data_IF_664757888272
#
_entry.id   IF_664757888272
#
_cell.length_a   1.000
_cell.length_b   1.000
_cell.length_c   1.000
_cell.angle_alpha   90.00
_cell.angle_beta   90.00
_cell.angle_gamma   90.00
#
_symmetry.space_group_name_H-M   'P 1'
#
loop_
_entity.id
_entity.type
_entity.pdbx_description
1 polymer ?
#
# COMPACT_ATOMS: atom_id res chain seq x y z
N UNK A 1 8.47 20.62 16.07
CA UNK A 1 9.87 21.04 15.23
C UNK A 1 8.90 21.84 13.95
N UNK A 2 9.96 23.13 13.59
CA UNK A 2 9.87 23.62 12.62
C UNK A 2 10.89 23.81 11.61
N UNK A 3 10.26 23.79 10.31
CA UNK A 3 11.66 23.88 9.42
C UNK A 3 11.12 25.44 8.17
N UNK A 4 12.25 26.16 7.44
CA UNK A 4 11.97 27.31 7.03
C UNK A 4 12.06 26.94 5.54
N UNK A 5 11.18 27.17 5.03
CA UNK A 5 11.40 27.44 2.81
C UNK A 5 12.54 27.95 2.93
N UNK A 6 13.12 28.03 1.34
CA UNK A 6 13.96 28.26 0.80
C UNK A 6 13.41 28.63 -0.91
N UNK A 7 13.81 29.73 -1.25
CA UNK A 7 13.90 29.72 -2.64
C UNK A 7 15.09 28.91 -3.49
N UNK A 8 14.73 28.48 -4.51
CA UNK A 8 15.78 28.18 -6.01
C UNK A 8 15.41 27.87 -6.72
N UNK A 9 16.26 29.48 -7.85
CA UNK A 9 15.63 29.87 -8.83
C UNK A 9 14.13 29.92 -8.94
N UNK A 10 13.30 29.24 -9.81
CA UNK A 10 11.80 29.80 -9.51
C UNK A 10 10.75 28.92 -9.01
N UNK A 11 11.56 28.19 -8.02
CA UNK A 11 11.02 27.34 -7.21
C UNK A 11 11.08 27.36 -5.58
N UNK A 12 10.26 26.84 -5.02
CA UNK A 12 10.60 26.96 -3.06
C UNK A 12 10.74 25.25 -2.67
N UNK A 13 11.71 25.63 -1.90
CA UNK A 13 12.49 23.69 -1.42
C UNK A 13 12.19 23.75 0.13
N UNK A 14 11.79 22.76 0.74
CA UNK A 14 11.36 22.53 2.24
C UNK A 14 12.51 21.29 2.26
N UNK A 15 13.25 21.59 3.38
CA UNK A 15 14.17 20.51 3.77
C UNK A 15 13.67 19.40 4.61
N UNK A 16 13.67 18.15 4.25
CA UNK A 16 13.22 17.20 5.18
C UNK A 16 14.09 16.49 5.92
N UNK A 17 13.44 16.89 7.32
CA UNK A 17 14.70 16.27 8.75
C UNK A 17 15.01 15.35 8.23
N UNK A 18 16.61 15.07 8.90
CA UNK A 18 16.85 13.59 8.76
C UNK A 18 16.40 12.15 9.34
N UNK A 19 15.33 12.71 10.66
CA UNK A 19 14.68 11.60 11.16
C UNK A 19 13.16 10.93 10.11
N UNK A 20 13.41 11.50 9.40
CA UNK A 20 12.56 10.91 8.45
C UNK A 20 13.04 9.77 6.94
N UNK A 21 14.16 9.45 7.42
CA UNK A 21 15.15 8.70 6.38
C UNK A 21 14.84 8.20 5.11
N UNK A 22 14.01 9.96 4.23
CA UNK A 22 14.24 9.99 2.89
C UNK A 22 15.43 9.46 2.62
N UNK A 23 15.35 8.95 1.94
CA UNK A 23 16.63 8.28 0.47
C UNK A 23 17.17 9.14 -0.94
N UNK A 24 18.50 9.89 -1.07
CA UNK A 24 18.57 10.45 -2.41
C UNK A 24 18.07 9.86 -2.99
N UNK A 25 17.12 10.28 -4.55
CA UNK A 25 16.48 9.98 -5.39
C UNK A 25 14.98 9.34 -5.54
N UNK A 26 14.21 9.40 -3.80
CA UNK A 26 12.89 9.34 -3.61
C UNK A 26 12.21 10.10 -4.51
N UNK A 27 11.28 9.80 -5.32
CA UNK A 27 9.98 10.52 -5.99
C UNK A 27 8.63 10.68 -5.34
N UNK A 28 8.45 11.59 -5.42
CA UNK A 28 6.74 12.21 -4.59
C UNK A 28 5.56 12.70 -5.26
N UNK A 29 4.59 11.93 -5.13
CA UNK A 29 3.69 12.77 -5.43
C UNK A 29 3.13 13.89 -4.68
N UNK A 30 3.04 15.19 -4.65
CA UNK A 30 2.35 16.50 -3.66
C UNK A 30 0.69 16.36 -3.89
N UNK A 31 0.24 16.42 -2.90
CA UNK A 31 -1.09 16.71 -3.02
C UNK A 31 -1.51 17.42 -1.64
N UNK A 32 -2.68 18.34 -2.37
CA UNK A 32 -2.63 19.31 -0.77
C UNK A 32 -4.25 19.04 -0.80
N UNK A 33 -4.46 18.76 1.09
CA UNK A 33 -5.71 18.16 1.49
C UNK A 33 -6.33 19.59 1.86
N UNK A 34 -8.13 19.56 2.08
CA UNK A 34 -8.86 20.30 2.28
C UNK A 34 -8.32 21.07 3.73
N UNK A 35 -8.16 20.69 4.27
CA UNK A 35 -7.02 21.57 5.56
C UNK A 35 -6.26 22.48 5.69
N UNK A 36 -5.32 22.86 4.18
CA UNK A 36 -4.48 23.17 3.98
C UNK A 36 -3.20 22.33 3.48
N UNK A 37 -3.14 21.27 4.39
CA UNK A 37 -1.83 20.09 4.49
C UNK A 37 -1.56 19.83 3.12
N UNK A 38 -0.28 20.08 2.99
CA UNK A 38 0.68 19.12 1.69
C UNK A 38 1.22 17.86 2.31
N UNK A 39 1.20 16.85 1.75
CA UNK A 39 1.04 15.67 1.87
C UNK A 39 2.03 15.09 0.60
N UNK A 40 3.05 14.61 0.74
CA UNK A 40 4.05 13.68 -0.38
C UNK A 40 4.04 12.53 -0.13
N UNK A 41 3.49 12.01 -0.57
CA UNK A 41 3.08 10.58 -0.82
C UNK A 41 4.37 9.54 -1.98
N UNK A 42 5.49 9.08 -1.30
CA UNK A 42 6.00 8.11 -2.26
C UNK A 42 5.67 7.45 -3.80
N UNK A 43 6.67 7.71 -4.58
CA UNK A 43 5.99 7.02 -5.93
C UNK A 43 6.32 5.36 -5.96
N UNK A 44 5.90 4.86 -4.95
CA UNK A 44 6.66 3.40 -5.20
C UNK A 44 6.62 2.58 -6.93
N UNK A 45 7.73 2.82 -7.71
CA UNK A 45 7.74 2.38 -8.83
C UNK A 45 6.86 0.28 -8.82
N UNK A 46 6.76 -0.06 -7.28
CA UNK A 46 6.17 -0.94 -7.24
C UNK A 46 4.69 -1.43 -7.41
N UNK A 47 4.09 -1.34 -8.35
CA UNK A 47 3.24 -2.47 -8.87
C UNK A 47 3.27 -3.42 -7.53
N UNK A 48 2.48 -3.22 -6.62
CA UNK A 48 2.05 -4.18 -6.06
C UNK A 48 1.65 -5.59 -6.99
N UNK A 49 2.27 -6.89 -6.50
CA UNK A 49 1.77 -8.04 -7.70
C UNK A 49 0.29 -8.05 -7.29
N UNK A 50 -0.17 -7.89 -8.20
CA UNK A 50 -1.88 -8.16 -8.17
C UNK A 50 -2.38 -9.19 -7.59
N UNK A 51 -2.19 -9.56 -6.36
CA UNK A 51 -2.54 -10.71 -5.17
C UNK A 51 -4.44 -10.67 -5.39
N UNK A 52 -4.52 -9.54 -5.55
CA UNK A 52 -6.02 -9.92 -5.84
C UNK A 52 -6.87 -10.16 -7.19
N UNK A 53 -5.86 -10.36 -7.92
CA UNK A 53 -6.43 -10.92 -9.44
C UNK A 53 -5.31 -11.92 -10.10
N UNK A 54 -4.99 -12.66 -8.94
CA UNK A 54 -4.23 -13.85 -9.52
C UNK A 54 -5.45 -14.84 -10.52
N UNK A 55 -4.88 -15.50 -11.43
CA UNK A 55 -5.89 -16.44 -12.22
C UNK A 55 -6.23 -17.02 -11.36
N UNK A 56 -8.11 -17.31 -12.15
CA UNK A 56 -8.41 -18.52 -11.23
C UNK A 56 -7.82 -19.93 -11.19
N UNK A 57 -6.87 -20.10 -12.42
CA UNK A 57 -6.26 -21.31 -12.37
C UNK A 57 -4.66 -21.85 -11.82
N UNK A 58 -4.54 -20.22 -11.04
CA UNK A 58 -3.39 -20.05 -9.85
C UNK A 58 -3.26 -20.46 -8.79
N UNK A 59 -4.97 -20.22 -8.57
CA UNK A 59 -5.45 -20.13 -6.92
C UNK A 59 -6.00 -21.53 -6.97
N UNK A 60 -6.22 -22.45 -8.03
CA UNK A 60 -7.03 -23.44 -8.20
C UNK A 60 -5.66 -24.66 -7.78
N UNK A 61 -4.61 -24.39 -8.13
CA UNK A 61 -3.32 -24.98 -7.86
C UNK A 61 -2.47 -25.01 -6.90
N UNK A 62 -2.73 -23.59 -6.57
CA UNK A 62 -2.16 -22.92 -4.75
C UNK A 62 -3.30 -23.88 -3.68
N UNK A 63 -4.45 -23.87 -3.93
CA UNK A 63 -5.71 -25.13 -2.95
C UNK A 63 -5.09 -26.35 -2.64
N UNK A 64 -5.32 -26.71 -3.73
CA UNK A 64 -4.40 -28.24 -4.61
C UNK A 64 -3.27 -28.38 -3.80
N UNK A 65 -2.09 -27.55 -3.86
CA UNK A 65 -0.60 -28.00 -3.18
C UNK A 65 -0.78 -27.59 -1.90
N UNK A 66 -1.52 -26.75 -1.50
CA UNK A 66 -1.57 -26.62 0.41
C UNK A 66 -2.52 -27.59 0.86
N UNK A 67 -3.55 -28.66 -0.22
CA UNK A 67 -4.28 -29.56 0.95
C UNK A 67 -5.67 -29.05 1.14
N UNK A 68 -5.97 -27.46 0.63
CA UNK A 68 -7.26 -27.65 0.96
C UNK A 68 -8.51 -28.24 -0.07
N UNK A 69 -8.61 -29.49 0.03
CA UNK A 69 -9.57 -30.20 -0.50
C UNK A 69 -11.06 -30.00 -0.14
N UNK A 70 -11.50 -29.21 -0.35
CA UNK A 70 -12.96 -29.16 0.49
C UNK A 70 -13.85 -30.63 0.79
N UNK A 71 -13.67 -31.45 1.41
CA UNK A 71 -13.96 -32.74 2.26
C UNK A 71 -15.41 -33.01 2.04
N UNK A 72 -15.83 -31.49 1.16
CA UNK A 72 -17.58 -31.49 1.13
C UNK A 72 -18.62 -31.53 2.45
N UNK A 73 -17.97 -31.85 3.95
CA UNK A 73 -18.20 -31.67 5.18
C UNK A 73 -18.38 -30.12 5.82
N UNK A 74 -19.33 -29.66 5.84
CA UNK A 74 -19.57 -28.37 6.90
C UNK A 74 -19.23 -28.90 8.27
N UNK A 75 -17.94 -28.18 8.75
CA UNK A 75 -17.58 -28.02 9.89
C UNK A 75 -18.38 -26.85 10.48
N UNK A 76 -19.45 -26.55 10.38
CA UNK A 76 -20.04 -25.28 11.21
C UNK A 76 -20.96 -26.33 12.18
N UNK A 77 -20.95 -25.68 13.42
CA UNK A 77 -21.97 -26.04 14.54
C UNK A 77 -23.32 -25.04 14.12
N UNK A 78 -23.38 -24.07 13.33
CA UNK A 78 -24.29 -22.92 12.36
C UNK A 78 -25.46 -23.81 12.22
N UNK A 79 -26.30 -25.01 12.98
CA UNK A 79 -27.58 -25.50 12.61
C UNK A 79 -28.18 -25.70 13.97
N UNK A 80 -28.29 -24.41 14.27
CA UNK A 80 -29.65 -24.66 15.78
C UNK A 80 -30.56 -24.50 15.08
N UNK A 81 -31.37 -25.78 14.38
CA UNK A 81 -33.05 -25.99 14.56
C UNK A 81 -33.60 -25.34 15.74
N UNK A 82 -34.47 -24.05 15.67
CA UNK A 82 -35.84 -23.94 16.19
C UNK A 82 -36.65 -25.04 17.00
#
# INVERSE_FOLDING_TARGET
>A
MTIKSRKQGTSVVLTIPAEFRVQPNMEFVPRQLPDGTIQFVPVTTDKFPDIWNDEPEQIEAFNRSIGMQDDGVSYGRENTDY
#
